data_IF_752428362638
#
_entry.id   IF_752428362638
#
_cell.length_a   1.000
_cell.length_b   1.000
_cell.length_c   1.000
_cell.angle_alpha   90.00
_cell.angle_beta   90.00
_cell.angle_gamma   90.00
#
_symmetry.space_group_name_H-M   'P 1'
#
loop_
_entity.id
_entity.type
_entity.pdbx_description
1 polymer ?
#
# COMPACT_ATOMS: atom_id res chain seq x y z
N UNK A 1 16.72 0.16 2.59
CA UNK A 1 15.25 -0.71 2.55
C UNK A 1 15.76 -1.57 1.16
N UNK A 2 15.85 -1.78 -0.21
CA UNK A 2 15.58 -2.46 -1.34
C UNK A 2 17.06 -3.04 -1.53
N UNK A 3 18.09 -3.04 -0.99
CA UNK A 3 19.68 -3.66 -0.78
C UNK A 3 19.31 -4.53 0.57
N UNK A 4 18.78 -4.31 1.64
CA UNK A 4 18.60 -4.79 2.66
C UNK A 4 17.54 -6.05 2.38
N UNK A 5 16.42 -5.64 1.87
CA UNK A 5 15.84 -7.01 1.55
C UNK A 5 16.21 -7.66 0.47
N UNK A 6 17.10 -7.64 -0.41
CA UNK A 6 17.59 -8.49 -1.42
C UNK A 6 18.80 -9.25 -0.24
N UNK A 7 19.53 -8.96 0.57
CA UNK A 7 20.31 -9.86 1.52
C UNK A 7 19.73 -10.40 2.64
N UNK A 8 18.56 -9.77 3.06
CA UNK A 8 18.03 -10.52 3.87
C UNK A 8 17.07 -11.72 3.61
N UNK A 9 16.07 -11.22 2.41
CA UNK A 9 15.44 -12.43 1.33
C UNK A 9 16.07 -12.77 0.07
N UNK A 10 16.93 -13.12 -0.45
CA UNK A 10 18.66 -13.77 -0.98
C UNK A 10 18.12 -14.62 -1.54
N UNK A 11 17.10 -15.64 -0.47
CA UNK A 11 16.17 -16.91 -1.69
C UNK A 11 14.67 -16.52 -1.78
N UNK A 12 14.47 -15.27 -1.74
CA UNK A 12 13.21 -15.23 -2.71
C UNK A 12 13.28 -14.30 -4.21
N UNK A 13 12.55 -14.27 -4.61
CA UNK A 13 12.53 -13.61 -6.05
C UNK A 13 12.79 -12.52 -5.95
N UNK A 14 13.31 -11.71 -6.42
CA UNK A 14 13.68 -9.95 -6.48
C UNK A 14 12.86 -9.26 -6.39
N UNK A 15 12.41 -8.03 -6.75
CA UNK A 15 11.07 -7.59 -6.86
C UNK A 15 10.76 -7.25 -8.41
N UNK A 16 9.39 -7.41 -8.32
CA UNK A 16 9.00 -7.34 -10.02
C UNK A 16 8.86 -5.71 -10.18
N UNK A 17 8.51 -5.00 -9.53
CA UNK A 17 8.20 -3.35 -9.64
C UNK A 17 8.44 -2.40 -7.92
N UNK A 18 8.56 -1.59 -8.25
CA UNK A 18 8.72 -0.32 -7.23
C UNK A 18 7.43 0.33 -7.94
N UNK A 19 6.21 0.71 -6.75
CA UNK A 19 5.14 1.72 -6.78
C UNK A 19 5.48 3.18 -5.68
N UNK A 20 5.06 4.19 -6.41
CA UNK A 20 5.08 5.19 -5.51
C UNK A 20 4.23 6.12 -6.16
N UNK A 21 3.54 6.74 -4.61
CA UNK A 21 2.27 7.84 -5.12
C UNK A 21 2.66 8.84 -6.16
N UNK A 22 1.71 8.53 -6.80
CA UNK A 22 1.90 9.89 -7.68
C UNK A 22 1.88 11.23 -7.87
N UNK A 23 1.42 11.82 -6.80
CA UNK A 23 2.41 12.82 -5.99
C UNK A 23 3.42 13.12 -5.28
N UNK A 24 4.51 12.15 -5.26
CA UNK A 24 6.04 11.96 -5.07
C UNK A 24 6.56 12.33 -5.64
N UNK A 25 6.42 13.38 -6.24
CA UNK A 25 7.17 13.45 -7.81
C UNK A 25 8.97 13.34 -7.87
N UNK A 26 9.24 14.36 -6.58
CA UNK A 26 11.02 14.39 -5.88
C UNK A 26 11.32 12.91 -5.83
N UNK A 27 11.09 12.08 -5.05
CA UNK A 27 11.44 10.44 -4.64
C UNK A 27 11.15 9.59 -5.66
N UNK A 28 10.28 10.06 -7.49
CA UNK A 28 10.09 8.81 -7.80
C UNK A 28 11.58 9.67 -9.26
N UNK A 29 12.27 10.62 -9.31
CA UNK A 29 13.33 11.63 -9.65
C UNK A 29 14.45 10.98 -9.14
N UNK A 30 14.56 11.29 -7.48
CA UNK A 30 15.44 10.62 -7.42
C UNK A 30 16.21 9.02 -7.24
N UNK A 31 14.96 8.25 -7.06
CA UNK A 31 14.63 6.86 -7.49
C UNK A 31 15.58 6.40 -9.02
N UNK A 32 15.30 7.47 -10.18
CA UNK A 32 15.00 7.26 -11.22
C UNK A 32 16.97 7.33 -11.43
N UNK A 33 17.85 8.50 -10.60
CA UNK A 33 18.90 9.04 -10.70
C UNK A 33 19.82 7.72 -9.79
N UNK A 34 19.15 6.63 -9.00
CA UNK A 34 19.51 5.51 -8.49
C UNK A 34 19.23 4.20 -9.64
N UNK A 35 18.94 4.38 -10.75
CA UNK A 35 18.89 3.62 -11.71
C UNK A 35 17.25 2.71 -11.39
N UNK A 36 16.48 3.09 -10.70
CA UNK A 36 15.16 2.78 -10.07
C UNK A 36 14.02 2.99 -10.64
N UNK A 37 13.54 1.82 -11.86
CA UNK A 37 12.68 2.50 -12.65
C UNK A 37 11.18 2.26 -11.53
N UNK A 38 10.71 3.43 -11.14
CA UNK A 38 9.09 3.39 -10.82
C UNK A 38 8.12 3.08 -11.30
N UNK A 39 6.85 2.70 -10.87
CA UNK A 39 5.75 2.53 -11.85
C UNK A 39 4.97 3.50 -10.30
N UNK A 40 3.81 4.66 -11.35
CA UNK A 40 2.69 4.90 -10.47
C UNK A 40 1.58 4.19 -9.65
N UNK A 41 1.69 4.21 -8.29
CA UNK A 41 0.48 3.00 -7.43
C UNK A 41 -0.47 3.61 -7.57
N UNK A 42 -1.10 2.78 -7.64
CA UNK A 42 -2.99 2.86 -7.48
C UNK A 42 -3.43 3.23 -5.89
N UNK A 43 -3.76 4.72 -6.55
CA UNK A 43 -4.43 5.48 -5.25
C UNK A 43 -5.39 5.81 -5.35
N UNK A 44 -6.28 5.13 -6.18
CA UNK A 44 -8.04 5.09 -6.59
C UNK A 44 -8.31 6.23 -6.95
N UNK A 45 -7.47 6.90 -7.50
CA UNK A 45 -7.60 8.53 -8.45
C UNK A 45 -8.52 8.47 -9.34
N UNK A 46 -8.35 7.41 -10.24
CA UNK A 46 -8.95 6.90 -10.98
C UNK A 46 -10.18 5.91 -11.42
N UNK A 47 -10.57 5.55 -9.85
CA UNK A 47 -11.63 4.81 -9.36
C UNK A 47 -13.17 6.16 -9.58
N UNK A 48 -14.14 5.36 -10.08
CA UNK A 48 -15.15 5.72 -10.41
C UNK A 48 -16.22 5.18 -9.08
N UNK A 49 -16.96 6.27 -8.37
CA UNK A 49 -17.87 6.04 -7.37
C UNK A 49 -19.17 6.74 -7.71
N UNK A 50 -20.06 6.07 -7.32
CA UNK A 50 -21.52 6.70 -6.98
C UNK A 50 -21.84 8.09 -6.33
N UNK A 51 -22.93 8.65 -6.30
CA UNK A 51 -23.17 9.89 -6.06
C UNK A 51 -22.49 10.21 -4.48
N UNK A 52 -22.31 9.30 -3.88
CA UNK A 52 -22.14 9.29 -2.28
C UNK A 52 -20.65 8.84 -1.89
N UNK A 53 -20.15 8.32 -2.56
CA UNK A 53 -18.94 7.34 -1.96
C UNK A 53 -17.51 8.58 -2.19
N UNK A 54 -16.19 8.20 -1.50
CA UNK A 54 -15.12 9.24 -1.94
C UNK A 54 -14.56 7.81 -2.43
N UNK A 55 -13.32 8.25 -3.26
CA UNK A 55 -12.60 7.16 -4.39
C UNK A 55 -11.73 6.37 -3.50
N UNK A 56 -11.10 6.53 -2.03
CA UNK A 56 -10.88 5.70 -1.50
C UNK A 56 -11.60 4.79 -1.03
N UNK A 57 -12.93 4.80 -1.10
CA UNK A 57 -13.95 3.85 -0.52
C UNK A 57 -13.41 2.25 -1.14
N UNK A 58 -13.92 2.38 -2.32
CA UNK A 58 -13.38 0.96 -3.11
C UNK A 58 -11.79 0.66 -2.30
N UNK A 59 -10.93 0.97 -2.33
CA UNK A 59 -9.41 0.92 -1.98
C UNK A 59 -9.83 0.28 -0.53
N UNK A 60 -10.31 0.73 0.37
CA UNK A 60 -10.22 0.04 1.83
C UNK A 60 -11.44 -0.91 1.83
N UNK A 61 -12.45 -0.80 0.99
CA UNK A 61 -13.02 -2.26 0.78
C UNK A 61 -12.18 -3.40 0.17
N UNK A 62 -11.59 -3.15 -0.90
CA UNK A 62 -10.40 -4.65 -1.41
C UNK A 62 -9.39 -4.59 -0.19
N UNK A 63 -9.04 -3.88 0.47
CA UNK A 63 -8.25 -4.36 1.57
C UNK A 63 -9.21 -5.15 2.55
N UNK A 64 -10.74 -4.37 3.20
CA UNK A 64 -11.21 -5.51 3.84
C UNK A 64 -11.31 -7.12 3.39
N UNK A 65 -11.48 -7.07 2.08
CA UNK A 65 -12.08 -8.29 1.20
C UNK A 65 -10.57 -9.02 1.44
N UNK A 66 -9.32 -8.16 1.61
CA UNK A 66 -8.48 -9.20 1.00
C UNK A 66 -7.79 -9.76 2.69
N UNK A 67 -7.93 -9.06 3.45
CA UNK A 67 -7.94 -9.48 5.03
C UNK A 67 -9.47 -10.38 5.34
N UNK A 68 -10.34 -10.49 5.45
CA UNK A 68 -11.44 -11.63 5.50
C UNK A 68 -11.58 -12.35 4.93
N UNK A 69 -10.73 -12.68 3.47
CA UNK A 69 -10.43 -13.83 2.71
C UNK A 69 -9.07 -14.70 3.15
N UNK A 70 -8.47 -14.23 4.25
CA UNK A 70 -7.07 -14.36 4.18
C UNK A 70 -6.01 -14.36 2.88
N UNK A 71 -6.18 -13.51 2.48
CA UNK A 71 -5.28 -13.49 0.89
C UNK A 71 -4.16 -12.34 1.87
N UNK A 72 -4.09 -11.43 2.46
CA UNK A 72 -3.21 -11.24 2.93
C UNK A 72 -2.21 -11.28 4.29
N UNK A 73 -0.97 -11.34 4.08
CA UNK A 73 -0.07 -11.82 5.33
C UNK A 73 0.72 -10.91 6.04
N UNK A 74 1.39 -10.82 6.91
CA UNK A 74 2.49 -10.20 7.45
C UNK A 74 3.70 -10.77 7.60
N UNK A 75 4.59 -11.18 6.94
CA UNK A 75 5.91 -12.26 6.96
C UNK A 75 6.63 -11.41 8.09
N UNK A 76 6.48 -11.81 9.59
CA UNK A 76 7.31 -11.77 10.40
C UNK A 76 9.06 -12.60 10.12
N UNK A 77 9.95 -11.24 10.77
CA UNK A 77 11.10 -11.85 10.57
C UNK A 77 11.66 -11.21 11.94
N UNK A 78 12.82 -11.75 11.99
CA UNK A 78 13.75 -10.73 13.12
C UNK A 78 14.52 -9.82 12.67
N UNK A 79 14.79 -8.15 12.86
CA UNK A 79 15.56 -7.89 11.98
C UNK A 79 15.09 -5.99 12.42
N UNK A 80 15.67 -5.30 11.62
CA UNK A 80 15.49 -3.93 11.41
C UNK A 80 14.01 -3.20 11.08
N UNK A 81 13.72 -3.83 10.25
CA UNK A 81 12.61 -4.32 9.83
C UNK A 81 11.09 -4.80 10.33
N UNK A 82 10.13 -4.09 10.30
CA UNK A 82 9.16 -4.93 10.90
C UNK A 82 7.62 -4.13 10.57
N UNK A 83 6.64 -4.77 11.67
CA UNK A 83 5.39 -4.49 11.15
C UNK A 83 4.93 -3.37 12.29
N UNK A 84 5.31 -2.92 13.14
CA UNK A 84 4.96 -2.10 14.30
C UNK A 84 3.92 -0.82 13.89
N UNK A 85 4.56 -0.37 12.75
CA UNK A 85 3.58 0.94 12.33
C UNK A 85 2.41 0.89 11.21
N UNK A 86 2.52 -0.41 10.64
CA UNK A 86 0.89 -1.09 9.86
C UNK A 86 0.53 -1.59 10.90
N UNK A 87 0.42 -2.04 11.88
CA UNK A 87 0.01 -2.32 13.40
C UNK A 87 -0.82 -1.46 13.89
N UNK A 88 0.23 -0.57 14.45
CA UNK A 88 -0.45 0.35 15.46
C UNK A 88 -1.54 1.67 14.52
N UNK A 89 -0.94 1.96 13.24
CA UNK A 89 -2.12 2.73 12.03
C UNK A 89 -3.34 1.48 12.13
N UNK A 90 -2.98 0.31 12.14
CA UNK A 90 -4.77 -0.27 11.68
C UNK A 90 -5.16 -0.39 13.05
N UNK A 91 -4.77 -0.37 14.26
CA UNK A 91 -5.72 -0.07 15.42
C UNK A 91 -5.97 1.34 15.55
N UNK A 92 -5.37 2.05 15.13
CA UNK A 92 -5.98 4.11 15.08
C UNK A 92 -6.66 4.29 13.75
N UNK A 93 -6.89 3.36 12.62
CA UNK A 93 -7.29 4.33 12.00
C UNK A 93 -8.67 4.31 12.12
N UNK A 94 -9.60 5.39 11.93
CA UNK A 94 -10.90 5.51 12.59
C UNK A 94 -11.49 6.30 11.23
N UNK A 95 -12.72 6.30 11.10
CA UNK A 95 -14.10 7.37 10.70
C UNK A 95 -14.11 8.28 11.58
N UNK A 96 -14.75 9.76 11.54
CA UNK A 96 -15.22 10.84 12.05
C UNK A 96 -16.42 10.56 11.80
N UNK A 97 -17.07 11.55 12.70
CA UNK A 97 -18.45 11.67 12.85
C UNK A 97 -19.95 11.98 11.50
N UNK A 98 -19.00 12.41 10.40
CA UNK A 98 -19.54 12.30 8.69
C UNK A 98 -19.12 10.79 8.25
N UNK A 99 -18.33 9.75 8.76
CA UNK A 99 -18.30 8.52 8.14
C UNK A 99 -17.34 8.71 7.24
N UNK A 100 -16.40 9.68 7.19
CA UNK A 100 -15.40 10.05 6.48
C UNK A 100 -13.98 9.30 7.17
N UNK A 101 -13.29 8.46 6.19
CA UNK A 101 -11.62 8.06 7.01
C UNK A 101 -11.50 9.40 7.25
N UNK A 102 -10.62 9.64 8.22
CA UNK A 102 -9.50 10.45 9.08
C UNK A 102 -8.33 10.14 8.29
N UNK A 103 -7.69 11.23 7.97
CA UNK A 103 -6.31 11.49 7.31
C UNK A 103 -5.42 11.59 8.30
N UNK A 104 -5.26 10.43 9.12
CA UNK A 104 -4.28 10.61 10.30
C UNK A 104 -3.61 9.20 10.24
N UNK A 105 -2.38 9.32 11.14
CA UNK A 105 -2.04 8.04 11.20
C UNK A 105 -2.00 6.67 10.09
N UNK A 106 -2.31 6.71 8.93
CA UNK A 106 -2.74 6.37 7.68
C UNK A 106 -1.38 6.29 6.81
N UNK A 107 -0.47 6.31 7.02
CA UNK A 107 0.45 5.90 6.23
C UNK A 107 0.96 4.83 5.02
N UNK A 108 0.93 3.86 6.09
CA UNK A 108 1.28 2.49 6.34
C UNK A 108 -0.29 1.76 5.36
N UNK A 109 -1.19 2.21 6.13
CA UNK A 109 -2.01 1.79 5.53
C UNK A 109 -2.56 2.37 4.10
N UNK A 110 -2.23 3.21 3.85
CA UNK A 110 -2.83 3.87 2.17
C UNK A 110 -1.29 2.98 1.54
N UNK A 111 -0.16 2.92 1.64
CA UNK A 111 0.66 1.71 1.10
C UNK A 111 0.30 0.52 0.77
N UNK A 112 -0.28 -0.14 1.77
CA UNK A 112 -1.13 -1.41 1.87
C UNK A 112 -2.07 -1.68 0.93
N UNK A 113 -2.95 -0.37 1.03
CA UNK A 113 -4.38 0.16 0.07
C UNK A 113 -3.92 -0.04 -1.90
N UNK A 114 -2.44 0.87 -1.50
CA UNK A 114 -1.99 0.68 -3.09
C UNK A 114 -1.74 -0.57 -3.89
N UNK A 115 -1.03 -1.46 -2.57
CA UNK A 115 -0.78 -2.89 -2.71
C UNK A 115 -1.52 -3.71 -3.20
N UNK A 116 -2.68 -3.41 -2.32
CA UNK A 116 -3.55 -4.40 -2.49
C UNK A 116 -4.78 -4.45 -3.51
N UNK A 117 -4.88 -2.79 -4.37
CA UNK A 117 -5.82 -2.18 -5.33
C UNK A 117 -4.67 -2.98 -6.74
N UNK A 118 -2.97 -2.88 -6.80
CA UNK A 118 -2.27 -3.50 -7.76
C UNK A 118 -2.89 -4.87 -8.10
N UNK A 119 -3.01 -5.96 -6.88
CA UNK A 119 -3.32 -7.45 -7.13
C UNK A 119 -4.59 -7.46 -7.28
N UNK A 120 -5.39 -6.79 -6.38
CA UNK A 120 -6.75 -6.79 -6.85
C UNK A 120 -7.19 -6.95 -8.13
N UNK A 121 -6.72 -5.84 -9.08
CA UNK A 121 -6.96 -5.79 -10.26
C UNK A 121 -6.17 -6.39 -11.13
N UNK A 122 -5.33 -7.10 -10.71
CA UNK A 122 -4.13 -7.83 -11.68
C UNK A 122 -4.89 -9.38 -11.64
N UNK A 123 -5.18 -9.28 -10.43
CA UNK A 123 -5.50 -11.37 -10.28
C UNK A 123 -6.61 -11.64 -9.94
N UNK A 124 -7.74 -10.88 -9.57
CA UNK A 124 -8.74 -11.49 -8.79
C UNK A 124 -10.48 -10.32 -9.96
N UNK A 125 -9.93 -9.75 -10.57
CA UNK A 125 -11.04 -8.82 -11.46
C UNK A 125 -10.31 -9.03 -12.73
#
# INVERSE_FOLDING_TARGET
FKEWCYKEWSWLPKHSKFFVDPACKSLSEELRVLGIVTTKADNNSKDKVTSNGTKIEVGIERTQSAFSKGRFFLYDHDGKYGHYHFIKELGMYVRNDSGYPVDKNNHALDECRYAINYFTKRYVL
#
